data_IF_939351570548
#
_entry.id   IF_939351570548
#
_cell.length_a   1.000
_cell.length_b   1.000
_cell.length_c   1.000
_cell.angle_alpha   90.00
_cell.angle_beta   90.00
_cell.angle_gamma   90.00
#
_symmetry.space_group_name_H-M   'P 1'
#
loop_
_entity.id
_entity.type
_entity.pdbx_description
1 polymer ?
#
# COMPACT_ATOMS: atom_id res chain seq x y z
N UNK A 1 2.58 -11.37 7.10
CA UNK A 1 1.38 -10.65 6.99
C UNK A 1 1.00 -10.53 5.36
N UNK A 2 0.11 -10.35 5.51
CA UNK A 2 -0.41 -10.29 3.73
C UNK A 2 -0.56 -8.79 3.79
N UNK A 3 -0.02 -8.64 2.32
CA UNK A 3 0.07 -7.61 1.29
C UNK A 3 -1.29 -6.99 0.96
N UNK A 4 -2.09 -7.76 0.64
CA UNK A 4 -3.05 -7.40 0.27
C UNK A 4 -4.48 -6.98 1.04
N UNK A 5 -3.95 -7.12 2.61
CA UNK A 5 -4.68 -6.41 3.62
C UNK A 5 -3.73 -4.99 3.87
N UNK A 6 -2.73 -5.43 3.86
CA UNK A 6 -1.82 -4.06 4.23
C UNK A 6 -2.73 -2.84 2.89
N UNK A 7 -2.54 -3.41 1.75
CA UNK A 7 -2.65 -2.79 0.64
C UNK A 7 -4.24 -1.96 1.12
N UNK A 8 -4.94 -2.75 0.96
CA UNK A 8 -6.51 -2.41 1.38
C UNK A 8 -6.63 -1.44 2.60
N UNK A 9 -5.60 -1.41 4.07
CA UNK A 9 -5.24 -0.09 4.98
C UNK A 9 -5.11 0.99 4.19
N UNK A 10 -3.99 0.49 3.60
CA UNK A 10 -3.30 2.10 2.79
C UNK A 10 -4.25 2.88 1.94
N UNK A 11 -5.08 1.92 1.41
CA UNK A 11 -6.12 2.19 0.23
C UNK A 11 -6.99 3.28 0.81
N UNK A 12 -7.55 2.67 2.23
CA UNK A 12 -8.36 2.99 3.12
C UNK A 12 -8.21 4.82 3.61
N UNK A 13 -6.57 4.47 4.15
CA UNK A 13 -6.08 5.88 4.46
C UNK A 13 -5.74 6.90 3.43
N UNK A 14 -5.53 6.60 2.28
CA UNK A 14 -5.62 7.71 1.03
C UNK A 14 -6.83 7.87 1.19
N UNK A 15 -7.85 7.24 0.88
CA UNK A 15 -9.28 7.73 0.66
C UNK A 15 -10.09 8.65 1.66
N UNK A 16 -9.39 7.88 3.04
CA UNK A 16 -9.90 9.30 4.01
C UNK A 16 -9.52 10.22 4.05
N UNK A 17 -7.94 10.86 3.67
CA UNK A 17 -6.68 11.90 3.43
C UNK A 17 -6.00 11.75 4.66
N UNK A 18 -6.38 10.50 5.60
CA UNK A 18 -4.99 10.38 6.27
C UNK A 18 -3.66 10.32 5.59
N UNK A 19 -3.56 10.26 4.83
CA UNK A 19 -1.83 9.84 4.07
C UNK A 19 -1.94 10.37 2.79
N UNK A 20 -1.03 11.23 1.74
CA UNK A 20 -1.22 11.76 0.94
C UNK A 20 -0.60 10.45 -0.08
N UNK A 21 -1.40 11.04 -1.82
CA UNK A 21 -1.06 10.19 -2.74
C UNK A 21 0.69 9.61 -2.92
N UNK A 22 1.69 10.74 -2.28
CA UNK A 22 3.00 10.16 -2.54
C UNK A 22 3.09 9.32 -1.38
N UNK A 23 2.51 9.63 -0.22
CA UNK A 23 2.76 8.49 1.44
C UNK A 23 1.91 6.84 0.97
N UNK A 24 1.38 6.70 -0.04
CA UNK A 24 0.88 5.73 -0.22
C UNK A 24 1.35 5.08 -1.47
N UNK A 25 2.21 5.91 -2.55
CA UNK A 25 2.86 4.71 -2.91
C UNK A 25 4.48 4.43 -1.84
N UNK A 26 4.43 5.23 -1.37
CA UNK A 26 5.92 5.27 -0.74
C UNK A 26 5.54 3.67 0.03
N UNK A 27 4.71 3.74 0.86
CA UNK A 27 4.36 2.73 1.75
C UNK A 27 3.90 1.26 1.04
N UNK A 28 3.24 1.18 0.13
CA UNK A 28 2.93 0.49 -1.02
C UNK A 28 4.22 0.07 -1.72
N UNK A 29 5.12 0.76 -2.04
CA UNK A 29 6.67 0.19 -2.27
C UNK A 29 7.16 -0.47 -0.93
N UNK A 30 7.26 -0.03 -0.08
CA UNK A 30 7.90 -0.90 0.99
C UNK A 30 7.68 -2.16 1.72
N UNK A 31 6.08 -2.24 1.51
CA UNK A 31 5.36 -3.35 2.03
C UNK A 31 5.95 -4.25 1.92
N UNK A 32 5.55 -4.11 -0.21
CA UNK A 32 5.90 -5.23 -0.96
C UNK A 32 6.71 -5.59 -0.95
N UNK A 33 8.14 -4.94 -1.08
CA UNK A 33 9.39 -5.58 -0.61
C UNK A 33 9.57 -6.68 0.95
N UNK A 34 9.31 -5.64 1.70
CA UNK A 34 9.31 -6.22 2.77
C UNK A 34 8.43 -7.96 3.19
N UNK A 35 7.23 -7.92 2.41
CA UNK A 35 6.32 -9.30 2.30
C UNK A 35 6.66 -10.07 1.62
N UNK A 36 7.60 -9.44 0.31
CA UNK A 36 8.22 -10.50 -1.02
C UNK A 36 7.13 -10.76 -2.01
N UNK A 37 5.76 -9.82 -1.81
CA UNK A 37 4.94 -9.81 -2.42
C UNK A 37 5.18 -9.89 -4.17
N UNK A 38 4.93 -10.41 -4.99
CA UNK A 38 5.07 -10.65 -6.19
C UNK A 38 3.85 -9.90 -7.20
N UNK A 39 3.56 -9.40 -6.60
CA UNK A 39 1.70 -8.86 -7.21
C UNK A 39 1.77 -7.35 -8.08
N UNK A 40 1.94 -7.12 -9.25
CA UNK A 40 1.94 -6.24 -9.87
C UNK A 40 0.17 -5.18 -9.70
N UNK A 41 0.43 -4.32 -9.20
CA UNK A 41 -1.09 -3.68 -8.92
C UNK A 41 -0.71 -2.73 -9.90
N UNK A 42 -2.06 -2.16 -10.56
CA UNK A 42 -1.96 -0.90 -11.07
C UNK A 42 -3.19 0.11 -10.54
N UNK A 43 -2.62 0.65 -9.77
CA UNK A 43 -3.53 1.88 -9.47
C UNK A 43 -3.27 3.28 -9.32
#
# INVERSE_FOLDING_TARGET
>A
ANFLRILMTLRALRQRGDITEKEYRRAKKYYQNLTGADIVLTD
#
